data_IF_564551538563
#
_entry.id   IF_564551538563
#
_cell.length_a   1.000
_cell.length_b   1.000
_cell.length_c   1.000
_cell.angle_alpha   90.00
_cell.angle_beta   90.00
_cell.angle_gamma   90.00
#
_symmetry.space_group_name_H-M   'P 1'
#
loop_
_entity.id
_entity.type
_entity.pdbx_description
1 polymer ?
#
# COMPACT_ATOMS: atom_id res chain seq x y z
N UNK A 1 0.61 -15.23 23.24
CA UNK A 1 -0.30 -13.88 23.33
C UNK A 1 0.07 -14.37 21.39
N UNK A 2 -1.05 -14.07 21.15
CA UNK A 2 -1.12 -13.64 19.85
C UNK A 2 -1.56 -12.61 19.10
N UNK A 3 -0.06 -12.28 18.21
CA UNK A 3 -0.50 -10.89 17.25
C UNK A 3 -1.20 -11.26 16.31
N UNK A 4 -1.86 -9.82 16.04
CA UNK A 4 -2.74 -10.55 14.19
C UNK A 4 -2.09 -9.49 13.75
N UNK A 5 -2.32 -9.28 12.52
CA UNK A 5 -1.91 -7.80 11.62
C UNK A 5 -1.78 -6.21 12.05
N UNK A 6 -2.82 -5.96 12.54
CA UNK A 6 -2.56 -4.45 13.60
C UNK A 6 -2.26 -4.78 14.63
N UNK A 7 -1.83 -5.66 15.62
CA UNK A 7 -0.76 -5.61 16.59
C UNK A 7 0.45 -5.85 16.62
N UNK A 8 1.05 -6.39 14.87
CA UNK A 8 2.45 -6.41 14.86
C UNK A 8 2.45 -5.24 14.13
N UNK A 9 1.88 -4.06 13.49
CA UNK A 9 1.82 -2.98 13.10
C UNK A 9 2.36 -1.72 13.91
N UNK A 10 1.47 -2.11 15.46
CA UNK A 10 1.75 -1.43 16.30
C UNK A 10 2.81 -1.67 17.12
N UNK A 11 3.49 -2.94 17.10
CA UNK A 11 4.78 -3.70 17.71
C UNK A 11 5.67 -3.20 17.03
N UNK A 12 5.88 -2.94 15.34
CA UNK A 12 7.10 -2.75 14.41
C UNK A 12 6.98 -0.99 14.81
N UNK A 13 5.93 -0.40 15.06
CA UNK A 13 5.77 1.09 15.08
C UNK A 13 7.32 1.42 16.75
N UNK A 14 6.82 0.85 17.39
CA UNK A 14 7.37 0.92 18.74
C UNK A 14 8.98 0.20 19.12
N UNK A 15 9.26 -1.03 18.97
CA UNK A 15 10.06 -1.86 18.19
C UNK A 15 10.14 -2.50 17.00
N UNK A 16 10.65 -1.48 15.93
CA UNK A 16 10.69 -1.88 14.58
C UNK A 16 12.08 -3.21 14.59
N UNK A 17 12.59 -3.11 15.62
CA UNK A 17 14.24 -4.56 15.97
C UNK A 17 13.39 -5.59 16.12
N UNK A 18 12.20 -6.06 16.13
CA UNK A 18 11.70 -6.86 16.74
C UNK A 18 10.70 -7.69 15.16
N UNK A 19 11.55 -7.08 14.07
CA UNK A 19 10.60 -7.32 12.91
C UNK A 19 11.21 -8.98 12.39
N UNK A 20 12.38 -9.01 13.33
CA UNK A 20 12.96 -10.76 12.51
C UNK A 20 11.78 -11.83 13.25
N UNK A 21 11.04 -11.10 14.21
CA UNK A 21 10.54 -12.36 15.10
C UNK A 21 9.15 -12.19 14.33
N UNK A 22 8.60 -11.37 13.52
CA UNK A 22 7.32 -10.95 13.03
C UNK A 22 6.59 -11.98 12.19
N UNK A 23 5.42 -12.21 12.61
CA UNK A 23 4.98 -13.12 11.51
C UNK A 23 4.04 -12.39 10.48
N UNK A 24 4.69 -11.99 9.23
CA UNK A 24 4.35 -11.27 8.39
C UNK A 24 2.97 -11.59 7.24
N UNK A 25 2.90 -13.20 7.38
CA UNK A 25 1.72 -13.96 7.12
C UNK A 25 0.30 -13.41 7.65
N UNK A 26 0.63 -12.78 8.98
CA UNK A 26 -1.11 -12.21 9.87
C UNK A 26 -1.62 -10.75 9.11
N UNK A 27 -0.32 -10.12 8.27
CA UNK A 27 -0.95 -8.86 7.71
C UNK A 27 -1.79 -9.15 6.42
N UNK A 28 -2.67 -7.79 6.35
CA UNK A 28 -3.75 -7.66 5.50
C UNK A 28 -3.42 -6.85 4.56
N UNK A 29 -3.72 -6.22 3.41
CA UNK A 29 -3.30 -5.28 2.56
C UNK A 29 -3.47 -3.96 3.35
N UNK A 30 -4.26 -3.65 4.19
CA UNK A 30 -4.95 -2.47 4.79
C UNK A 30 -3.20 -2.36 6.00
N UNK A 31 -2.94 -3.78 6.89
CA UNK A 31 -1.85 -3.31 7.69
C UNK A 31 -0.30 -3.20 6.88
N UNK A 32 -0.40 -3.71 5.59
CA UNK A 32 0.93 -3.61 4.89
C UNK A 32 0.86 -1.99 4.58
N UNK A 33 -0.39 -1.57 4.37
CA UNK A 33 -0.47 0.28 3.77
C UNK A 33 0.26 0.77 5.07
N UNK A 34 -0.52 0.93 5.86
CA UNK A 34 -0.23 1.33 7.38
C UNK A 34 1.45 1.06 7.14
N UNK A 35 2.02 0.17 7.44
CA UNK A 35 3.06 -0.29 8.17
C UNK A 35 4.10 0.38 6.98
N UNK A 36 4.23 0.23 5.46
CA UNK A 36 4.94 0.81 4.97
C UNK A 36 4.91 2.51 4.31
N UNK A 37 3.34 2.89 5.18
CA UNK A 37 3.53 4.23 5.21
C UNK A 37 4.36 4.86 6.19
N UNK A 38 4.23 4.28 6.56
CA UNK A 38 5.10 4.73 8.56
C UNK A 38 6.91 4.62 8.60
N UNK A 39 6.39 2.70 8.18
CA UNK A 39 7.81 1.95 7.67
C UNK A 39 8.56 1.49 6.50
N UNK A 40 8.52 2.52 5.34
CA UNK A 40 8.84 2.14 4.44
C UNK A 40 9.89 0.63 3.99
N UNK A 41 11.29 0.71 5.02
CA UNK A 41 12.02 0.26 5.08
C UNK A 41 11.65 -1.62 5.14
N UNK A 42 10.45 -1.62 5.47
CA UNK A 42 9.94 -3.34 5.40
C UNK A 42 9.34 -3.52 3.73
N UNK A 43 9.37 -2.79 2.95
CA UNK A 43 8.99 -2.92 1.83
C UNK A 43 9.28 -4.38 0.79
N UNK A 44 10.68 -4.79 1.39
CA UNK A 44 11.09 -6.12 1.09
C UNK A 44 10.47 -7.15 1.85
N UNK A 45 9.47 -7.42 2.69
CA UNK A 45 9.13 -8.33 3.38
C UNK A 45 7.37 -8.09 2.59
N UNK A 46 7.25 -7.23 2.14
CA UNK A 46 5.62 -6.96 1.44
C UNK A 46 4.85 -7.70 0.87
N UNK A 47 4.22 -8.41 1.06
CA UNK A 47 3.24 -9.41 0.20
C UNK A 47 2.13 -8.41 -0.83
N UNK A 48 3.26 -7.74 -1.65
CA UNK A 48 2.34 -7.09 -2.39
C UNK A 48 1.05 -6.96 -3.07
N UNK A 49 0.53 -8.40 -3.65
CA UNK A 49 -0.76 -9.10 -3.84
C UNK A 49 -1.65 -8.95 -2.98
N UNK A 50 -1.24 -8.55 -1.52
CA UNK A 50 -2.67 -8.85 -0.72
C UNK A 50 -3.21 -7.32 -0.38
N UNK A 51 -2.63 -6.15 -1.30
CA UNK A 51 -2.62 -4.70 -1.29
C UNK A 51 -4.04 -4.66 -2.27
N UNK A 52 -5.02 -3.59 -2.07
CA UNK A 52 -6.19 -3.75 -2.92
C UNK A 52 -6.17 -2.41 -3.60
N UNK A 53 -6.83 -1.70 -4.20
CA UNK A 53 -7.39 -0.18 -5.08
C UNK A 53 -6.84 0.85 -3.84
N UNK A 54 -7.74 0.45 -2.65
CA UNK A 54 -7.24 1.42 -1.56
C UNK A 54 -6.45 1.66 -1.01
N UNK A 55 -5.55 0.32 -0.87
CA UNK A 55 -4.46 -0.25 0.18
C UNK A 55 -3.42 0.52 -1.09
N UNK A 56 -3.00 0.29 -2.13
CA UNK A 56 -2.28 0.90 -3.26
C UNK A 56 -2.25 2.93 -3.20
N UNK A 57 -3.62 2.87 -3.35
CA UNK A 57 -3.96 4.59 -3.54
C UNK A 57 -3.43 5.16 -2.08
N UNK A 58 -3.43 4.62 -0.88
CA UNK A 58 -3.09 5.32 0.15
C UNK A 58 -1.90 5.58 0.49
N UNK A 59 -0.58 3.91 -0.34
CA UNK A 59 0.22 3.64 -0.20
C UNK A 59 1.13 4.60 -0.79
N UNK A 60 0.38 4.81 -2.39
CA UNK A 60 1.16 5.73 -3.34
C UNK A 60 1.23 7.16 -2.79
N UNK A 61 0.14 7.72 -2.00
CA UNK A 61 0.07 9.05 -1.47
C UNK A 61 0.94 9.19 -0.96
N UNK A 62 1.13 8.82 0.13
CA UNK A 62 2.28 8.76 1.29
C UNK A 62 3.97 8.19 0.36
N UNK A 63 4.01 7.45 -0.88
CA UNK A 63 5.18 6.89 -0.69
C UNK A 63 5.08 6.31 -1.59
N UNK A 64 5.33 7.40 -2.70
CA UNK A 64 4.78 7.51 -4.19
C UNK A 64 6.44 6.17 -5.05
N UNK A 65 7.22 6.36 -4.46
CA UNK A 65 8.86 5.58 -4.97
C UNK A 65 8.24 4.03 -4.94
N UNK A 66 7.02 3.47 -4.35
CA UNK A 66 6.45 2.07 -4.77
C UNK A 66 5.83 1.87 -5.64
N UNK A 67 5.29 3.13 -6.53
CA UNK A 67 4.86 3.18 -7.96
C UNK A 67 5.57 1.97 -8.72
N UNK A 68 6.97 1.36 -8.39
CA UNK A 68 7.38 0.60 -9.84
C UNK A 68 6.63 -0.87 -9.34
N UNK A 69 5.91 -0.75 -8.00
CA UNK A 69 5.79 -2.69 -7.36
C UNK A 69 3.78 -2.42 -7.47
N UNK A 70 3.24 -1.09 -8.12
CA UNK A 70 1.76 -1.27 -8.33
C UNK A 70 1.31 -2.26 -9.05
N UNK A 71 0.60 -2.97 -8.64
CA UNK A 71 -0.62 -3.44 -9.58
C UNK A 71 -1.66 -2.82 -10.01
N UNK A 72 -1.47 -1.66 -10.96
CA UNK A 72 -2.12 -0.51 -11.84
C UNK A 72 -3.53 -1.26 -11.77
N UNK A 73 -3.85 -2.02 -12.52
CA UNK A 73 -4.86 -2.85 -12.68
C UNK A 73 -6.54 -3.03 -11.21
N UNK A 74 -5.41 -2.59 -10.14
CA UNK A 74 -6.49 -2.68 -8.95
C UNK A 74 -7.14 -2.03 -9.01
N UNK A 75 -7.01 -0.50 -9.60
CA UNK A 75 -7.22 0.90 -9.28
C UNK A 75 -8.47 1.21 -9.94
N UNK A 76 -9.34 1.58 -9.15
CA UNK A 76 -10.75 1.87 -10.73
C UNK A 76 -10.79 3.75 -10.57
N UNK A 77 -11.38 4.19 -11.16
CA UNK A 77 -11.76 5.60 -11.53
C UNK A 77 -11.28 6.23 -10.10
N UNK A 78 -12.00 5.76 -8.82
CA UNK A 78 -12.33 6.91 -8.03
C UNK A 78 -10.66 6.74 -7.35
N UNK A 79 -9.91 5.85 -7.24
CA UNK A 79 -8.73 5.41 -6.87
C UNK A 79 -7.79 6.31 -7.78
N UNK A 80 -7.88 6.19 -8.89
CA UNK A 80 -7.21 6.89 -9.92
C UNK A 80 -7.43 8.62 -9.52
N UNK A 81 -8.42 9.40 -9.15
CA UNK A 81 -8.66 10.74 -9.14
C UNK A 81 -8.46 11.18 -8.28
N UNK A 82 -8.52 10.37 -7.06
CA UNK A 82 -7.60 10.66 -5.88
C UNK A 82 -6.06 10.61 -5.78
N UNK A 83 -5.36 9.35 -6.44
CA UNK A 83 -4.05 9.85 -6.46
C UNK A 83 -3.48 10.40 -7.37
N UNK A 84 -4.17 11.07 -8.46
CA UNK A 84 -3.78 12.07 -9.14
C UNK A 84 -3.51 13.38 -8.84
N UNK A 85 -4.78 13.80 -7.84
CA UNK A 85 -4.71 14.94 -7.07
C UNK A 85 -3.51 15.12 -6.59
N UNK A 86 -3.57 13.77 -5.32
CA UNK A 86 -2.13 13.72 -4.91
C UNK A 86 -0.80 13.87 -5.14
N UNK A 87 -0.55 13.38 -6.56
CA UNK A 87 0.52 12.56 -6.81
C UNK A 87 -0.03 12.99 -8.69
N UNK A 88 0.34 14.25 -9.01
CA UNK A 88 0.07 14.16 -10.53
C UNK A 88 0.86 13.63 -11.34
N UNK A 89 2.20 13.18 -11.07
CA UNK A 89 3.05 12.96 -12.02
C UNK A 89 2.67 11.47 -12.19
N UNK A 90 1.90 10.32 -11.72
CA UNK A 90 1.39 9.28 -12.13
C UNK A 90 0.38 9.27 -13.27
N UNK A 91 0.32 11.04 -13.66
CA UNK A 91 -0.95 10.52 -15.01
C UNK A 91 -0.28 9.89 -16.04
N UNK A 92 1.01 9.52 -16.19
CA UNK A 92 1.69 8.72 -17.54
C UNK A 92 0.66 6.93 -17.14
N UNK A 93 0.92 6.48 -16.27
CA UNK A 93 0.20 5.08 -15.88
C UNK A 93 -0.91 5.13 -15.84
N UNK A 94 -1.66 6.30 -15.83
CA UNK A 94 -3.21 6.15 -15.58
C UNK A 94 -4.12 5.29 -16.50
N UNK A 95 -4.78 4.29 -16.26
CA UNK A 95 -5.95 3.62 -17.45
C UNK A 95 -6.92 4.37 -17.20
N UNK A 96 -6.52 5.63 -18.11
CA UNK A 96 -7.90 6.99 -18.56
C UNK A 96 -9.32 6.57 -18.62
N UNK A 97 -9.40 5.45 -19.42
CA UNK A 97 -10.57 4.59 -19.15
C UNK A 97 -11.68 4.33 -18.18
N UNK A 98 -10.93 3.64 -17.48
CA UNK A 98 -11.31 3.90 -16.02
C UNK A 98 -12.00 5.33 -15.08
N UNK A 99 -11.00 6.61 -15.53
CA UNK A 99 -11.84 7.33 -15.14
C UNK A 99 -13.09 8.34 -15.56
N UNK A 100 -13.10 7.68 -16.71
CA UNK A 100 -14.09 8.48 -17.42
C UNK A 100 -15.46 7.25 -17.41
N UNK A 101 -15.13 6.29 -16.66
CA UNK A 101 -16.36 4.84 -16.77
C UNK A 101 -16.58 4.48 -18.15
N UNK A 102 -15.58 4.55 -19.02
CA UNK A 102 -15.40 4.37 -20.81
C UNK A 102 -14.26 3.06 -20.38
N UNK A 103 -14.46 2.65 -22.16
CA UNK A 103 -13.38 1.83 -22.28
C UNK A 103 -13.54 1.10 -23.41
#
# INVERSE_FOLDING_TARGET
>A
MHFDGGDWVQELREHPENADQCDWDKFNGGDWAILLIEQPQFADKCKWQKLDGLDWTRLLVEQPQFADRCQWQKLNGEHWSTLLAEQPQFADRCQWQKLNGEH
#
